data_IF_111190308005
#
_entry.id   IF_111190308005
#
_cell.length_a   1.000
_cell.length_b   1.000
_cell.length_c   1.000
_cell.angle_alpha   90.00
_cell.angle_beta   90.00
_cell.angle_gamma   90.00
#
_symmetry.space_group_name_H-M   'P 1'
#
loop_
_entity.id
_entity.type
_entity.pdbx_description
1 polymer ?
#
# COMPACT_ATOMS: atom_id res chain seq x y z
N UNK A 1 11.01 12.85 6.79
CA UNK A 1 11.50 12.57 8.25
C UNK A 1 10.96 11.26 9.20
N UNK A 2 11.39 10.50 9.53
CA UNK A 2 11.59 8.97 10.23
C UNK A 2 10.16 9.03 11.02
N UNK A 3 9.37 8.54 11.22
CA UNK A 3 8.73 8.52 12.17
C UNK A 3 8.78 6.97 12.83
N UNK A 4 8.80 6.37 14.37
CA UNK A 4 8.89 5.10 14.60
C UNK A 4 7.55 4.93 14.93
N UNK A 5 7.20 3.52 14.86
CA UNK A 5 6.04 3.12 15.61
C UNK A 5 6.36 1.89 16.40
N UNK A 6 5.39 2.53 17.60
CA UNK A 6 5.36 1.05 18.83
C UNK A 6 4.12 0.47 18.01
N UNK A 7 3.85 -0.75 18.64
CA UNK A 7 2.79 -1.84 18.01
C UNK A 7 1.35 -1.25 18.47
N UNK A 8 1.19 -0.16 19.45
CA UNK A 8 -0.08 0.67 19.79
C UNK A 8 -0.33 1.35 19.09
N UNK A 9 0.86 2.47 18.72
CA UNK A 9 0.66 3.53 17.69
C UNK A 9 0.48 2.91 16.09
N UNK A 10 1.01 1.38 15.76
CA UNK A 10 0.51 0.98 14.34
C UNK A 10 -0.63 0.68 14.47
N UNK A 11 -1.55 0.01 15.56
CA UNK A 11 -2.57 0.10 15.50
C UNK A 11 -3.59 0.74 15.50
N UNK A 12 -3.34 1.92 16.28
CA UNK A 12 -4.34 3.25 16.23
C UNK A 12 -4.64 3.86 15.00
N UNK A 13 -2.97 3.76 14.16
CA UNK A 13 -2.87 4.37 12.91
C UNK A 13 -3.89 3.36 11.92
N UNK A 14 -3.77 1.64 12.08
CA UNK A 14 -4.37 1.02 11.15
C UNK A 14 -5.93 1.47 10.44
N UNK A 15 -6.90 1.22 11.20
CA UNK A 15 -8.37 1.81 10.30
C UNK A 15 -7.89 2.79 9.32
N UNK A 16 -7.22 3.84 9.49
CA UNK A 16 -7.01 5.14 8.68
C UNK A 16 -6.54 4.56 7.34
N UNK A 17 -4.94 4.20 8.17
CA UNK A 17 -4.12 3.91 6.77
C UNK A 17 -4.60 2.30 5.82
N UNK A 18 -5.47 1.78 6.31
CA UNK A 18 -6.62 0.91 5.19
C UNK A 18 -7.28 1.11 4.63
N UNK A 19 -8.00 2.68 4.94
CA UNK A 19 -8.56 3.27 4.22
C UNK A 19 -8.26 3.78 2.51
N UNK A 20 -6.70 4.07 3.15
CA UNK A 20 -6.20 4.89 2.36
C UNK A 20 -4.81 4.25 1.27
N UNK A 21 -5.22 3.14 2.02
CA UNK A 21 -4.33 1.96 1.07
C UNK A 21 -5.60 1.34 0.26
N UNK A 22 -6.70 0.53 0.35
CA UNK A 22 -7.87 0.78 -0.44
C UNK A 22 -8.32 1.63 -1.33
N UNK A 23 -8.36 2.70 -1.10
CA UNK A 23 -8.35 3.96 -2.29
C UNK A 23 -7.20 3.67 -3.19
N UNK A 24 -5.94 3.75 -2.90
CA UNK A 24 -4.85 3.86 -3.93
C UNK A 24 -5.01 2.13 -4.63
N UNK A 25 -5.89 1.29 -3.69
CA UNK A 25 -5.70 -0.21 -4.81
C UNK A 25 -6.71 -0.10 -5.62
N UNK A 26 -8.43 0.78 -5.19
CA UNK A 26 -8.94 1.00 -6.28
C UNK A 26 -8.57 1.62 -7.50
N UNK A 27 -7.63 2.70 -7.37
CA UNK A 27 -7.27 3.71 -8.38
C UNK A 27 -6.39 2.75 -9.13
N UNK A 28 -5.34 2.28 -8.30
CA UNK A 28 -5.00 1.06 -9.56
C UNK A 28 -5.72 0.06 -9.99
N UNK A 29 -6.81 -0.11 -10.10
CA UNK A 29 -7.57 -1.70 -10.66
C UNK A 29 -7.93 -0.69 -11.47
N UNK A 30 -8.61 0.63 -11.27
CA UNK A 30 -9.20 1.53 -12.50
C UNK A 30 -8.31 1.42 -13.68
N UNK A 31 -6.97 2.10 -13.42
CA UNK A 31 -5.95 1.97 -14.51
C UNK A 31 -5.56 0.69 -15.17
N UNK A 32 -5.64 -0.33 -14.34
CA UNK A 32 -5.68 -2.03 -15.08
C UNK A 32 -6.90 -1.98 -15.76
N UNK A 33 -7.99 -1.48 -15.78
CA UNK A 33 -9.19 -1.56 -16.31
C UNK A 33 -9.23 -0.74 -17.63
N UNK A 34 -8.59 0.67 -17.57
CA UNK A 34 -8.43 1.46 -18.85
C UNK A 34 -7.50 0.91 -19.66
N UNK A 35 -6.45 0.36 -19.55
CA UNK A 35 -5.60 -0.24 -19.80
C UNK A 35 -6.02 -0.98 -20.70
N UNK A 36 -6.70 -1.91 -20.17
CA UNK A 36 -7.86 -3.65 -21.11
C UNK A 36 -8.52 -2.46 -22.01
N UNK A 37 -9.61 -1.73 -21.67
CA UNK A 37 -10.51 -1.19 -22.98
C UNK A 37 -9.80 -0.48 -23.66
N UNK A 38 -8.56 0.25 -23.83
CA UNK A 38 -7.67 0.91 -24.89
C UNK A 38 -7.31 -0.21 -25.58
N UNK A 39 -6.51 -1.46 -25.30
CA UNK A 39 -6.05 -2.39 -26.00
C UNK A 39 -7.09 -3.11 -26.58
N UNK A 40 -8.52 -3.30 -25.90
CA UNK A 40 -9.67 -3.81 -27.06
C UNK A 40 -9.94 -2.32 -28.19
N UNK A 41 -9.62 -1.04 -27.23
CA UNK A 41 -10.23 -0.22 -28.76
C UNK A 41 -9.07 -0.65 -29.61
N UNK A 42 -7.77 -0.14 -29.64
CA UNK A 42 -7.13 -0.66 -30.95
C UNK A 42 -7.04 -1.99 -31.24
N UNK A 43 -7.31 -3.01 -30.93
CA UNK A 43 -7.39 -4.17 -31.89
C UNK A 43 -8.59 -4.57 -32.53
N UNK A 44 -9.76 -3.54 -31.99
CA UNK A 44 -11.41 -4.01 -32.53
C UNK A 44 -11.98 -3.04 -33.32
N UNK A 45 -11.49 -1.44 -32.58
CA UNK A 45 -13.03 -0.93 -33.13
C UNK A 45 -11.51 0.34 -33.87
N UNK A 46 -10.59 0.94 -33.69
CA UNK A 46 -9.58 1.45 -34.26
C UNK A 46 -10.15 3.05 -34.57
N UNK A 47 -10.65 3.03 -33.28
CA UNK A 47 -11.40 4.36 -33.50
C UNK A 47 -10.62 5.55 -32.73
N UNK A 48 -9.68 6.46 -33.76
CA UNK A 48 -9.06 7.04 -33.31
C UNK A 48 -9.83 9.05 -32.22
N UNK A 49 -11.10 8.32 -32.14
CA UNK A 49 -11.73 9.47 -31.01
C UNK A 49 -11.64 8.75 -29.70
N UNK A 50 -11.71 7.40 -29.74
CA UNK A 50 -12.02 6.61 -28.79
C UNK A 50 -10.99 6.43 -27.77
N UNK A 51 -9.67 5.90 -28.74
CA UNK A 51 -8.74 6.12 -27.85
C UNK A 51 -8.11 7.30 -27.51
N UNK A 52 -8.05 8.56 -27.90
CA UNK A 52 -8.02 9.77 -27.55
C UNK A 52 -8.50 9.64 -26.12
N UNK A 53 -10.37 9.33 -25.92
CA UNK A 53 -11.08 9.68 -24.76
C UNK A 53 -10.05 8.82 -23.79
N UNK A 54 -9.90 7.22 -24.14
CA UNK A 54 -9.03 6.15 -23.10
C UNK A 54 -8.24 6.81 -22.59
N UNK A 55 -7.46 7.62 -23.87
CA UNK A 55 -5.83 8.07 -23.19
C UNK A 55 -6.22 8.91 -22.44
N UNK A 56 -6.60 10.07 -22.36
CA UNK A 56 -7.33 11.16 -21.27
C UNK A 56 -7.34 10.56 -20.26
N UNK A 57 -8.03 9.54 -20.02
CA UNK A 57 -8.40 8.77 -18.50
C UNK A 57 -7.65 7.93 -18.07
N UNK A 58 -6.88 7.45 -18.81
CA UNK A 58 -5.81 6.89 -18.32
C UNK A 58 -4.60 7.70 -17.56
N UNK A 59 -4.30 8.71 -18.26
CA UNK A 59 -3.36 9.98 -17.78
C UNK A 59 -4.01 10.43 -16.45
N UNK A 60 -5.30 11.03 -16.59
CA UNK A 60 -6.17 11.37 -15.10
C UNK A 60 -6.27 9.81 -13.92
N UNK A 61 -6.45 8.97 -14.30
CA UNK A 61 -6.03 8.00 -13.68
C UNK A 61 -5.44 7.55 -12.89
N UNK A 62 -3.85 8.01 -13.63
CA UNK A 62 -2.61 7.41 -13.16
C UNK A 62 -2.07 8.57 -12.55
N UNK A 63 -2.66 10.00 -12.57
CA UNK A 63 -2.42 10.88 -11.63
C UNK A 63 -3.01 10.39 -10.49
N UNK A 64 -3.79 10.43 -10.12
CA UNK A 64 -5.01 9.83 -9.13
C UNK A 64 -4.16 8.93 -8.21
N UNK A 65 -3.76 8.00 -8.88
CA UNK A 65 -3.32 6.53 -8.14
C UNK A 65 -2.24 7.55 -7.77
N UNK A 66 -0.99 8.17 -8.60
CA UNK A 66 0.31 8.88 -7.49
C UNK A 66 -0.51 9.30 -6.71
N UNK A 67 -1.06 10.35 -6.39
CA UNK A 67 -1.97 11.26 -5.45
C UNK A 67 -2.06 9.97 -4.26
N UNK A 68 -2.70 9.21 -4.04
CA UNK A 68 -3.58 8.14 -2.88
C UNK A 68 -1.92 7.68 -3.17
N UNK A 69 -1.04 7.26 -3.51
CA UNK A 69 0.39 6.39 -2.74
C UNK A 69 1.16 7.84 -2.12
N UNK A 70 1.04 8.58 -2.37
CA UNK A 70 1.62 9.71 -1.49
C UNK A 70 0.89 10.14 -0.37
N UNK A 71 -0.19 10.29 -0.44
CA UNK A 71 -1.49 10.33 0.53
C UNK A 71 -1.29 9.33 1.33
N UNK A 72 -1.24 7.61 1.26
CA UNK A 72 -0.76 6.62 2.22
C UNK A 72 0.96 6.88 2.34
N UNK A 73 1.66 7.21 1.85
CA UNK A 73 3.05 7.18 2.51
C UNK A 73 2.69 8.11 3.75
N UNK A 74 2.16 9.40 3.56
CA UNK A 74 1.97 10.71 4.23
C UNK A 74 1.79 10.13 5.74
N UNK A 75 1.37 8.93 6.05
CA UNK A 75 0.92 8.32 7.21
C UNK A 75 1.82 7.79 8.13
N UNK A 76 3.02 7.49 7.33
CA UNK A 76 4.64 6.81 7.95
C UNK A 76 5.05 5.67 7.40
N UNK A 77 4.13 5.04 6.75
CA UNK A 77 4.01 3.65 6.10
C UNK A 77 4.99 3.57 5.28
N UNK A 78 5.53 2.64 5.48
CA UNK A 78 6.67 1.84 3.84
C UNK A 78 5.46 1.21 2.86
N UNK A 79 5.42 1.35 1.59
CA UNK A 79 4.50 0.68 0.91
C UNK A 79 5.76 -0.45 0.00
N UNK A 80 5.04 -1.57 0.41
CA UNK A 80 6.05 -2.77 -0.16
C UNK A 80 5.65 -3.31 -1.24
N UNK A 81 4.02 -3.35 -1.41
CA UNK A 81 3.23 -3.91 -2.87
C UNK A 81 1.93 -3.67 -2.26
N UNK A 82 1.34 -2.68 -3.33
CA UNK A 82 0.07 -2.13 -3.74
C UNK A 82 -0.74 -3.73 -4.25
N UNK A 83 0.18 -4.23 -4.87
CA UNK A 83 -0.96 -5.69 -5.50
C UNK A 83 -0.88 -6.97 -4.64
N UNK A 84 -0.09 -6.89 -3.99
CA UNK A 84 0.04 -7.62 -3.03
C UNK A 84 -0.69 -7.56 -1.31
N UNK A 85 -0.66 -6.30 -1.41
CA UNK A 85 -1.21 -5.85 -0.10
C UNK A 85 -0.66 -5.69 0.85
N UNK A 86 0.69 -5.47 0.74
CA UNK A 86 1.60 -5.12 1.95
C UNK A 86 2.39 -3.84 2.19
N UNK A 87 2.26 -3.39 3.51
CA UNK A 87 2.86 -2.29 4.07
C UNK A 87 3.39 -2.80 5.31
N UNK A 88 4.51 -1.65 5.36
CA UNK A 88 5.03 -1.97 6.81
C UNK A 88 5.36 -0.97 7.57
N UNK A 89 5.04 -0.81 8.74
CA UNK A 89 5.23 0.24 9.85
C UNK A 89 6.79 0.63 10.24
N UNK A 90 7.56 1.46 9.79
CA UNK A 90 8.93 1.65 10.75
C UNK A 90 8.59 1.18 12.22
N UNK A 91 9.54 0.15 12.61
CA UNK A 91 9.11 0.22 14.48
C UNK A 91 11.17 0.08 14.72
N UNK A 92 11.06 0.34 16.26
CA UNK A 92 12.40 -0.24 16.77
C UNK A 92 12.45 -1.50 17.63
N UNK A 93 12.91 -2.38 17.80
CA UNK A 93 13.17 -3.57 18.90
C UNK A 93 14.58 -3.27 19.23
N UNK A 94 15.02 -2.91 20.71
CA UNK A 94 15.91 -2.95 21.51
C UNK A 94 16.73 -1.76 20.34
N UNK A 95 16.15 -0.73 20.20
CA UNK A 95 17.31 0.23 18.95
C UNK A 95 17.39 -0.59 18.06
N UNK A 96 16.98 -0.94 17.33
CA UNK A 96 17.15 -1.94 16.11
C UNK A 96 16.07 -1.70 15.23
N UNK A 97 16.36 -1.40 13.65
CA UNK A 97 15.12 -0.87 12.70
C UNK A 97 14.14 -2.24 12.58
N UNK A 98 13.02 -2.50 12.77
CA UNK A 98 12.19 -3.32 12.47
C UNK A 98 10.88 -2.97 11.37
N UNK A 99 10.32 -3.57 11.25
CA UNK A 99 9.30 -3.54 10.30
C UNK A 99 7.72 -3.99 11.17
N UNK A 100 6.87 -3.45 11.52
CA UNK A 100 6.10 -3.86 11.49
C UNK A 100 5.04 -4.17 10.68
N UNK A 101 4.71 -5.10 9.95
CA UNK A 101 3.95 -5.80 9.11
C UNK A 101 2.29 -6.26 8.78
N UNK A 102 1.76 -5.16 7.97
CA UNK A 102 0.61 -5.49 7.69
C UNK A 102 0.39 -6.53 6.19
N UNK A 103 -0.76 -7.32 6.22
CA UNK A 103 -1.40 -7.66 5.06
C UNK A 103 -2.69 -7.14 4.93
N UNK A 104 -3.03 -7.22 3.57
CA UNK A 104 -4.47 -6.56 3.33
C UNK A 104 -5.27 -7.73 4.11
N UNK A 105 -6.44 -7.47 4.22
CA UNK A 105 -7.32 -8.59 5.33
C UNK A 105 -7.06 -8.67 7.11
N UNK A 106 -5.31 -8.16 7.30
CA UNK A 106 -5.28 -8.14 8.55
C UNK A 106 -6.49 -6.91 9.23
N UNK A 107 -6.85 -7.20 10.47
CA UNK A 107 -7.63 -6.50 11.11
C UNK A 107 -6.81 -5.50 12.40
N UNK A 108 -5.47 -6.24 12.61
CA UNK A 108 -4.80 -5.47 13.77
C UNK A 108 -3.55 -5.78 13.17
N UNK A 109 -2.24 -5.12 13.76
CA UNK A 109 -0.84 -5.45 13.78
C UNK A 109 -0.08 -6.41 14.71
N UNK A 110 0.15 -7.92 14.10
CA UNK A 110 0.14 -9.16 14.67
C UNK A 110 1.65 -9.57 14.65
N UNK A 111 2.19 -8.92 13.42
CA UNK A 111 3.48 -9.35 13.09
C UNK A 111 4.71 -8.49 12.94
N UNK A 112 5.73 -8.76 13.29
CA UNK A 112 6.72 -8.03 12.91
C UNK A 112 7.99 -8.52 12.09
N UNK A 113 8.49 -7.97 11.64
CA UNK A 113 10.01 -8.35 10.18
C UNK A 113 11.20 -7.81 10.52
N UNK A 114 12.83 -8.21 10.51
CA UNK A 114 13.41 -7.55 10.18
C UNK A 114 13.54 -6.70 9.58
N UNK A 115 14.43 -5.57 9.18
CA UNK A 115 14.56 -4.88 8.06
C UNK A 115 14.46 -5.51 6.71
N UNK A 116 15.44 -6.84 6.62
CA UNK A 116 15.68 -7.07 5.47
C UNK A 116 15.18 -8.42 5.45
N UNK A 117 14.38 -8.87 6.13
CA UNK A 117 13.84 -10.84 5.77
C UNK A 117 12.97 -10.07 5.70
N UNK A 118 11.46 -9.43 5.03
CA UNK A 118 10.65 -9.00 4.24
C UNK A 118 9.25 -10.18 5.04
N UNK A 119 8.35 -10.01 4.40
CA UNK A 119 7.10 -10.30 4.36
C UNK A 119 7.32 -12.30 4.64
N UNK A 120 8.13 -12.81 4.08
CA UNK A 120 8.30 -14.77 4.56
C UNK A 120 9.22 -14.80 5.78
N UNK A 121 9.73 -13.37 6.45
CA UNK A 121 10.44 -13.66 7.49
C UNK A 121 9.81 -13.23 9.01
N UNK A 122 8.29 -12.85 8.54
CA UNK A 122 7.43 -12.71 10.02
C UNK A 122 7.56 -12.91 11.17
N UNK A 123 7.40 -12.77 11.85
CA UNK A 123 7.52 -12.97 13.36
C UNK A 123 6.33 -12.78 14.03
N UNK A 124 5.68 -13.28 15.24
CA UNK A 124 4.58 -12.78 16.16
C UNK A 124 4.91 -12.01 16.88
N UNK A 125 3.96 -10.98 17.33
CA UNK A 125 4.61 -9.90 18.26
C UNK A 125 3.97 -10.55 19.35
N UNK A 126 5.18 -10.48 20.46
CA UNK A 126 4.10 -11.46 21.69
C UNK A 126 3.20 -10.31 22.68
N UNK A 127 2.19 -11.12 23.50
CA UNK A 127 1.59 -10.20 24.41
C UNK A 127 2.45 -8.79 25.22
N UNK A 128 3.53 -9.59 25.53
CA UNK A 128 4.49 -8.88 26.81
C UNK A 128 5.66 -8.28 26.35
N UNK A 129 5.83 -8.24 25.01
CA UNK A 129 7.33 -7.80 24.13
C UNK A 129 7.27 -6.48 24.56
N UNK A 130 7.67 -6.17 25.13
CA UNK A 130 8.17 -4.57 25.39
C UNK A 130 9.47 -4.13 24.60
N UNK A 131 9.74 -4.36 23.92
CA UNK A 131 10.68 -4.42 22.93
C UNK A 131 9.76 -3.40 21.62
N UNK A 132 8.20 -3.46 21.68
CA UNK A 132 8.00 -2.99 20.59
C UNK A 132 6.79 -2.44 21.03
N UNK A 133 6.74 -1.46 22.38
CA UNK A 133 5.87 -0.92 22.93
C UNK A 133 6.34 0.79 23.05
#
# INVERSE_FOLDING_TARGET
MFSFFTANQANDALPDVIKKFEYALAKKNEITKIEKQLQVCVSTTNSFKEYMILKQQLNSAITKFYQSIEILESTGVMIKSIEQGLLDFPSKRFDEKVCLCWKHGETEIKFWHEKDSGFMGRKPIEVNDESLI
#
